data_IF_004160046235
#
_entry.id   IF_004160046235
#
_cell.length_a   1.000
_cell.length_b   1.000
_cell.length_c   1.000
_cell.angle_alpha   90.00
_cell.angle_beta   90.00
_cell.angle_gamma   90.00
#
_symmetry.space_group_name_H-M   'P 1'
#
loop_
_entity.id
_entity.type
_entity.pdbx_description
1 polymer ?
#
# COMPACT_ATOMS: atom_id res chain seq x y z
N UNK A 1 6.08 0.01 -24.09
CA UNK A 1 5.01 -1.31 -24.62
C UNK A 1 3.96 -1.88 -24.16
N UNK A 2 3.89 -1.73 -22.74
CA UNK A 2 2.99 -2.22 -21.66
C UNK A 2 2.06 -1.15 -21.48
N UNK A 3 2.74 0.12 -21.64
CA UNK A 3 1.81 1.04 -21.13
C UNK A 3 1.09 1.90 -22.22
N UNK A 4 1.32 1.26 -23.20
CA UNK A 4 0.51 1.29 -24.55
C UNK A 4 -0.61 0.61 -25.01
N UNK A 5 -0.67 -0.65 -24.31
CA UNK A 5 -1.54 -1.47 -24.77
C UNK A 5 -2.22 -2.16 -23.97
N UNK A 6 -2.48 -1.70 -22.46
CA UNK A 6 -2.83 -2.06 -21.02
C UNK A 6 -4.49 -1.37 -21.10
N UNK A 7 -4.48 0.05 -22.20
CA UNK A 7 -5.98 0.77 -22.35
C UNK A 7 -6.18 1.49 -20.87
N UNK A 8 -5.52 1.44 -19.65
CA UNK A 8 -5.57 1.66 -18.51
C UNK A 8 -5.59 3.44 -18.20
N UNK A 9 -6.10 4.18 -17.15
CA UNK A 9 -5.76 5.10 -16.81
C UNK A 9 -4.41 5.21 -15.43
N UNK A 10 -5.12 4.05 -15.05
CA UNK A 10 -4.21 3.71 -13.06
C UNK A 10 -3.88 2.30 -13.27
N UNK A 11 -2.49 2.10 -12.92
CA UNK A 11 -1.58 0.98 -13.54
C UNK A 11 -1.03 0.66 -11.86
N UNK A 12 -1.39 0.06 -10.64
CA UNK A 12 -0.85 -0.53 -9.41
C UNK A 12 0.17 -1.93 -9.64
N UNK A 13 1.69 -1.52 -9.28
CA UNK A 13 2.35 -2.66 -9.52
C UNK A 13 2.96 -2.89 -8.11
N UNK A 14 2.90 -4.23 -7.17
CA UNK A 14 3.03 -4.42 -6.37
C UNK A 14 4.33 -5.52 -5.98
N UNK A 15 5.18 -5.46 -5.57
CA UNK A 15 6.57 -6.39 -5.41
C UNK A 15 7.50 -5.81 -6.22
N UNK A 16 7.81 -4.59 -6.39
CA UNK A 16 8.40 -3.94 -7.39
C UNK A 16 9.87 -4.39 -7.43
N UNK A 17 10.52 -5.02 -5.90
CA UNK A 17 11.95 -5.36 -5.32
C UNK A 17 13.14 -4.09 -5.81
N UNK A 18 12.71 -2.82 -6.03
CA UNK A 18 13.78 -1.95 -6.41
C UNK A 18 13.64 -1.17 -5.12
N UNK A 19 15.09 -0.41 -5.00
CA UNK A 19 15.11 0.47 -3.71
C UNK A 19 15.27 2.05 -4.91
N UNK A 20 15.10 2.80 -4.14
CA UNK A 20 15.19 4.89 -4.27
C UNK A 20 16.10 5.04 -5.24
N UNK A 21 17.84 4.33 -4.78
CA UNK A 21 19.34 4.77 -5.53
C UNK A 21 18.78 3.09 -7.25
N UNK A 22 17.82 2.31 -7.05
CA UNK A 22 17.96 1.30 -8.15
C UNK A 22 17.13 1.91 -8.87
N UNK A 23 16.47 3.13 -9.06
CA UNK A 23 15.54 3.44 -9.97
C UNK A 23 16.33 4.17 -10.95
N UNK A 24 15.62 3.91 -12.83
CA UNK A 24 16.11 4.10 -13.93
C UNK A 24 15.35 5.71 -14.42
N UNK A 25 15.60 6.17 -15.62
CA UNK A 25 15.01 7.20 -16.10
C UNK A 25 13.60 6.61 -16.67
N UNK A 26 14.06 5.01 -17.20
CA UNK A 26 12.64 4.64 -18.00
C UNK A 26 11.65 3.82 -17.41
N UNK A 27 11.85 3.64 -15.76
CA UNK A 27 11.11 3.54 -14.75
C UNK A 27 10.36 4.54 -14.26
N UNK A 28 10.89 5.98 -14.18
CA UNK A 28 10.00 6.97 -13.54
C UNK A 28 9.36 8.13 -14.17
N UNK A 29 10.60 8.11 -15.87
CA UNK A 29 9.78 8.90 -17.18
C UNK A 29 9.15 8.02 -18.31
N UNK A 30 7.85 7.89 -17.83
CA UNK A 30 7.18 7.30 -18.78
C UNK A 30 6.05 8.46 -19.67
N UNK A 31 6.03 8.06 -20.73
CA UNK A 31 5.86 8.97 -22.00
C UNK A 31 4.19 9.68 -21.00
N UNK A 32 3.56 10.17 -20.67
CA UNK A 32 2.12 10.44 -20.57
C UNK A 32 2.19 9.91 -19.17
N UNK A 33 2.71 9.63 -18.21
CA UNK A 33 2.20 8.77 -17.14
C UNK A 33 2.87 9.85 -15.99
N UNK A 34 2.44 9.73 -14.38
CA UNK A 34 3.10 9.84 -13.44
C UNK A 34 3.10 8.78 -12.84
N UNK A 35 4.06 8.69 -11.90
CA UNK A 35 4.04 7.85 -10.98
C UNK A 35 4.71 7.95 -9.65
N UNK A 36 3.94 6.89 -8.41
CA UNK A 36 4.15 7.09 -7.18
C UNK A 36 4.80 5.93 -6.33
N UNK A 37 5.46 6.14 -5.56
CA UNK A 37 6.49 5.29 -5.23
C UNK A 37 6.30 4.95 -3.80
N UNK A 38 6.08 3.58 -3.06
CA UNK A 38 6.74 2.97 -1.60
C UNK A 38 7.57 2.43 -1.95
N UNK A 39 9.01 2.67 -1.40
CA UNK A 39 9.70 1.62 -1.34
C UNK A 39 10.51 1.38 -0.13
N UNK A 40 11.50 0.03 0.27
CA UNK A 40 11.91 0.06 1.06
C UNK A 40 12.77 0.72 1.50
N UNK A 41 12.41 0.83 3.40
CA UNK A 41 13.88 1.75 3.03
C UNK A 41 15.40 0.95 3.59
N UNK A 42 15.39 -0.43 3.94
CA UNK A 42 16.31 -0.80 4.26
C UNK A 42 17.17 -2.24 3.53
N UNK A 43 15.35 -3.15 3.29
CA UNK A 43 16.04 -4.05 2.64
C UNK A 43 16.26 -4.39 1.16
N UNK A 44 17.10 -4.64 0.53
CA UNK A 44 17.54 -5.06 -1.13
C UNK A 44 16.39 -5.92 -1.21
N UNK A 45 16.22 -5.81 -2.63
CA UNK A 45 15.30 -6.65 -3.62
C UNK A 45 13.76 -6.98 -2.83
N UNK A 46 13.42 -6.37 -1.88
CA UNK A 46 11.73 -6.80 -1.28
C UNK A 46 11.10 -5.40 -1.13
N UNK A 47 10.01 -6.38 -1.48
CA UNK A 47 8.44 -5.36 -1.51
C UNK A 47 8.41 -4.11 -2.19
N UNK A 48 7.72 -3.35 -2.36
CA UNK A 48 7.04 -2.08 -3.47
C UNK A 48 6.29 -2.18 -3.67
N UNK A 49 5.58 -0.85 -3.61
CA UNK A 49 4.65 -0.50 -4.46
C UNK A 49 4.91 0.71 -5.05
N UNK A 50 4.34 0.83 -6.84
CA UNK A 50 3.91 1.22 -7.37
C UNK A 50 2.83 1.42 -8.28
N UNK A 51 2.28 3.19 -7.95
CA UNK A 51 1.06 3.48 -8.99
C UNK A 51 1.76 4.36 -9.96
N UNK A 52 1.10 3.99 -11.14
CA UNK A 52 1.61 4.60 -12.64
C UNK A 52 -0.60 5.39 -13.03
N UNK A 53 -0.10 6.67 -13.10
CA UNK A 53 -1.40 7.29 -13.31
C UNK A 53 -1.19 8.04 -14.64
N UNK A 54 -2.63 8.21 -15.60
CA UNK A 54 -2.20 8.93 -17.04
C UNK A 54 -2.64 10.55 -16.75
N UNK A 55 -1.07 11.24 -16.82
CA UNK A 55 -1.24 12.23 -16.18
C UNK A 55 -2.31 13.30 -16.95
N UNK A 56 -2.92 13.06 -18.22
CA UNK A 56 -4.08 13.76 -19.08
C UNK A 56 -5.21 13.52 -18.45
N UNK A 57 -5.74 12.33 -17.69
CA UNK A 57 -7.05 11.69 -17.72
C UNK A 57 -7.13 11.59 -15.89
N UNK A 58 -6.84 11.06 -15.32
CA UNK A 58 -6.07 10.61 -14.04
C UNK A 58 -5.03 11.18 -13.43
N UNK A 59 -5.09 12.45 -13.05
CA UNK A 59 -4.02 13.06 -11.80
C UNK A 59 -4.37 12.80 -10.76
N UNK A 60 -3.75 12.66 -9.60
CA UNK A 60 -4.08 12.42 -8.40
C UNK A 60 -4.24 13.97 -7.86
N UNK A 61 -4.63 14.45 -7.12
CA UNK A 61 -4.72 15.58 -5.99
C UNK A 61 -3.69 15.47 -5.22
N UNK A 62 -3.56 14.69 -4.32
CA UNK A 62 -2.89 14.03 -3.55
C UNK A 62 -2.24 13.43 -3.52
N UNK A 63 -0.84 12.45 -2.98
CA UNK A 63 0.03 11.56 -2.35
C UNK A 63 0.65 11.11 -1.25
N UNK A 64 0.31 9.89 -0.67
CA UNK A 64 0.86 9.54 0.60
C UNK A 64 1.54 8.24 0.49
N UNK A 65 2.68 8.48 0.86
CA UNK A 65 3.54 7.11 1.52
C UNK A 65 2.99 6.51 2.52
N UNK A 66 3.19 4.87 2.63
CA UNK A 66 2.31 4.25 3.89
C UNK A 66 0.81 4.06 4.43
N UNK A 67 0.96 3.66 5.38
CA UNK A 67 -1.00 3.72 5.93
C UNK A 67 -0.89 4.66 6.94
N UNK A 68 0.03 4.82 8.28
CA UNK A 68 -0.08 5.18 9.20
C UNK A 68 0.07 7.12 8.98
N UNK A 69 0.46 6.70 8.45
CA UNK A 69 0.93 8.50 7.77
C UNK A 69 2.11 9.05 8.67
N UNK A 70 3.15 8.33 9.15
CA UNK A 70 4.15 8.82 9.78
C UNK A 70 6.00 8.82 8.89
N UNK A 71 5.58 8.53 8.00
CA UNK A 71 6.23 9.47 6.98
C UNK A 71 6.42 10.93 6.63
N UNK A 72 7.49 11.23 5.55
CA UNK A 72 7.33 13.02 5.14
C UNK A 72 7.64 12.83 3.75
N UNK A 73 6.92 13.62 3.09
CA UNK A 73 6.68 14.21 1.94
C UNK A 73 8.13 14.44 1.61
N UNK A 74 8.71 14.04 -0.07
CA UNK A 74 9.73 14.66 -0.44
C UNK A 74 10.39 15.99 0.29
N UNK A 75 11.66 16.10 0.40
CA UNK A 75 12.29 17.46 1.27
C UNK A 75 11.31 18.41 2.08
N UNK A 76 10.76 17.22 2.87
CA UNK A 76 10.08 17.89 4.62
C UNK A 76 10.48 16.69 5.62
N UNK A 77 10.78 17.56 6.41
CA UNK A 77 11.40 16.72 8.19
C UNK A 77 9.42 16.38 9.07
N UNK A 78 8.38 17.20 8.47
CA UNK A 78 7.04 16.83 8.67
C UNK A 78 6.12 15.31 8.00
N UNK A 79 5.83 15.02 8.87
CA UNK A 79 5.04 13.71 8.73
C UNK A 79 3.50 14.20 7.71
N UNK A 80 3.65 13.41 7.46
CA UNK A 80 1.84 13.53 6.70
C UNK A 80 0.75 13.85 7.44
N UNK A 81 0.80 13.17 8.61
CA UNK A 81 -0.31 12.86 9.29
C UNK A 81 -0.13 14.35 10.42
N UNK A 82 1.07 14.90 10.45
CA UNK A 82 1.39 16.29 10.81
C UNK A 82 1.27 17.85 10.03
N UNK A 83 0.78 17.37 8.73
CA UNK A 83 0.84 18.47 7.78
C UNK A 83 -0.15 19.26 8.13
N UNK A 84 -0.96 20.27 7.47
CA UNK A 84 -2.32 21.08 7.60
C UNK A 84 -3.00 20.25 6.52
N UNK A 85 -4.26 20.35 7.10
CA UNK A 85 -5.95 19.71 6.66
C UNK A 85 -5.27 19.34 5.31
N UNK A 86 -5.37 20.60 4.61
CA UNK A 86 -5.83 20.95 3.27
C UNK A 86 -4.70 20.21 2.23
N UNK A 87 -3.27 19.35 3.08
CA UNK A 87 -2.17 18.99 2.80
C UNK A 87 -2.31 17.49 3.00
N UNK A 88 -3.19 17.23 3.38
CA UNK A 88 -3.27 15.57 3.53
C UNK A 88 -4.25 14.92 3.43
N UNK A 89 -4.21 13.39 2.83
CA UNK A 89 -5.60 12.99 2.55
C UNK A 89 -6.12 12.38 3.58
N UNK A 90 -5.39 12.58 4.76
CA UNK A 90 -6.66 12.43 6.00
C UNK A 90 -6.70 10.86 6.30
N UNK A 91 -8.17 10.49 7.44
CA UNK A 91 -7.87 8.95 8.17
C UNK A 91 -7.23 8.11 8.79
N UNK A 92 -6.20 8.92 8.64
CA UNK A 92 -4.88 8.16 9.95
C UNK A 92 -5.46 7.65 11.45
N UNK A 93 -4.91 6.50 11.62
CA UNK A 93 -5.01 6.01 12.97
C UNK A 93 -5.00 6.72 14.04
N UNK A 94 -6.10 6.99 15.22
CA UNK A 94 -6.25 7.60 16.16
C UNK A 94 -5.46 7.28 17.29
N UNK A 95 -5.34 7.53 18.30
CA UNK A 95 -4.84 7.10 19.77
C UNK A 95 -5.94 5.92 19.83
N UNK A 96 -5.17 4.71 20.84
CA UNK A 96 -6.57 4.01 21.06
C UNK A 96 -7.06 2.78 19.78
N UNK A 97 -7.02 3.39 18.61
CA UNK A 97 -7.25 2.51 17.51
C UNK A 97 -6.76 1.33 16.87
N UNK A 98 -5.15 1.19 17.07
CA UNK A 98 -4.14 0.76 16.93
C UNK A 98 -3.78 -0.22 18.38
N UNK A 99 -3.32 -1.65 18.06
CA UNK A 99 -2.69 -2.10 19.21
C UNK A 99 -1.36 -1.77 19.64
N UNK A 100 -0.84 -1.22 18.75
CA UNK A 100 0.73 -0.98 19.24
C UNK A 100 1.67 -1.94 19.40
N UNK A 101 1.45 -3.21 18.63
CA UNK A 101 2.17 -4.12 19.29
C UNK A 101 3.46 -3.71 18.05
N UNK A 102 3.08 -2.90 16.64
CA UNK A 102 3.80 -2.91 15.74
C UNK A 102 4.28 -1.11 15.92
N UNK A 103 5.54 -0.34 16.08
CA UNK A 103 5.42 1.06 15.50
C UNK A 103 4.87 1.20 14.53
N UNK A 104 4.45 2.82 14.43
CA UNK A 104 3.75 3.04 12.99
C UNK A 104 4.91 3.07 11.99
N UNK A 105 6.14 3.74 12.21
CA UNK A 105 7.30 3.77 11.79
C UNK A 105 8.23 2.33 11.08
N UNK A 106 7.63 1.48 11.73
CA UNK A 106 8.05 0.15 11.30
C UNK A 106 7.49 -0.33 10.16
N UNK A 107 6.10 -0.22 10.50
CA UNK A 107 4.90 -0.89 9.84
C UNK A 107 5.24 0.16 8.74
N UNK A 108 5.33 1.28 8.12
CA UNK A 108 5.67 2.17 7.30
C UNK A 108 7.04 2.01 6.25
N UNK A 109 7.84 1.67 7.00
CA UNK A 109 9.18 1.32 6.81
C UNK A 109 9.42 0.15 5.83
N UNK A 110 8.33 -0.60 5.35
CA UNK A 110 8.74 -1.70 4.48
C UNK A 110 8.00 -1.54 2.42
N UNK A 111 7.88 -0.58 2.43
CA UNK A 111 7.35 0.26 0.78
C UNK A 111 6.08 -0.90 0.60
N UNK A 112 5.21 -0.44 1.70
CA UNK A 112 3.77 -1.40 1.21
C UNK A 112 2.51 -1.11 0.96
N UNK A 113 2.72 0.05 0.75
CA UNK A 113 1.57 1.05 0.58
C UNK A 113 1.33 2.16 -0.10
N UNK A 114 0.54 2.64 -1.00
CA UNK A 114 0.78 3.87 -2.02
C UNK A 114 -0.69 4.45 -1.47
N UNK A 115 -0.69 5.73 -1.14
CA UNK A 115 -2.36 6.43 -1.00
C UNK A 115 -2.35 7.61 -2.13
N UNK A 116 -3.20 7.71 -3.25
CA UNK A 116 -3.49 8.61 -3.87
C UNK A 116 -5.12 9.33 -3.88
N UNK A 117 -5.58 10.08 -3.56
CA UNK A 117 -6.61 11.28 -3.79
C UNK A 117 -7.02 11.89 -5.10
N UNK A 118 -7.95 11.46 -5.81
CA UNK A 118 -8.59 11.89 -6.84
C UNK A 118 -9.67 12.39 -6.49
N UNK A 119 -10.07 13.67 -7.37
CA UNK A 119 -11.12 14.63 -7.05
C UNK A 119 -12.24 14.12 -6.60
N UNK A 120 -12.36 12.45 -7.00
CA UNK A 120 -13.75 11.77 -6.61
C UNK A 120 -13.96 10.32 -5.73
N UNK A 121 -12.02 9.59 -5.76
CA UNK A 121 -12.28 9.27 -4.50
C UNK A 121 -10.68 8.73 -4.20
N UNK A 122 -10.45 7.68 -3.12
CA UNK A 122 -9.11 7.45 -2.84
C UNK A 122 -9.04 6.33 -3.25
N UNK A 123 -7.56 6.36 -3.64
CA UNK A 123 -6.73 4.76 -3.71
C UNK A 123 -5.98 4.45 -2.74
N UNK A 124 -6.11 2.94 -2.12
CA UNK A 124 -5.25 2.03 -1.71
C UNK A 124 -4.57 1.26 -2.66
N UNK A 125 -3.02 1.15 -3.12
CA UNK A 125 -2.62 0.55 -3.59
C UNK A 125 -1.62 -0.79 -2.72
N UNK A 126 -1.63 -1.55 -2.09
CA UNK A 126 -1.25 -2.22 -1.56
C UNK A 126 -0.07 -3.82 -1.97
N UNK A 127 0.76 -4.14 -1.04
CA UNK A 127 1.29 -5.13 -1.03
C UNK A 127 1.75 -5.80 0.86
N UNK A 128 0.18 -6.45 0.50
CA UNK A 128 0.17 -6.94 2.36
C UNK A 128 1.09 -7.99 2.57
N UNK A 129 1.57 -8.14 3.90
CA UNK A 129 2.80 -8.83 4.34
C UNK A 129 2.25 -10.69 4.21
N UNK A 130 2.91 -11.48 3.22
CA UNK A 130 3.07 -12.70 3.09
C UNK A 130 3.47 -14.03 4.89
N UNK A 131 2.05 -14.37 4.82
CA UNK A 131 2.79 -15.75 5.74
C UNK A 131 4.05 -16.54 5.08
N UNK A 132 5.00 -16.05 6.04
CA UNK A 132 6.18 -16.64 5.45
C UNK A 132 6.39 -18.00 7.00
N UNK A 133 6.81 -17.33 8.26
CA UNK A 133 7.56 -17.34 9.44
C UNK A 133 6.56 -16.82 10.53
N UNK A 134 6.58 -17.63 11.66
CA UNK A 134 6.05 -17.23 13.16
C UNK A 134 6.76 -15.37 13.43
N UNK A 135 7.94 -14.75 13.23
CA UNK A 135 8.50 -13.55 13.27
C UNK A 135 7.36 -12.77 12.69
N UNK A 136 6.67 -12.87 11.57
CA UNK A 136 6.02 -11.60 10.98
C UNK A 136 4.55 -12.09 11.28
N UNK A 137 4.19 -12.97 12.35
CA UNK A 137 2.65 -12.84 12.72
C UNK A 137 2.01 -11.83 13.22
N UNK A 138 3.18 -11.23 13.82
CA UNK A 138 2.66 -9.63 14.53
C UNK A 138 2.52 -8.58 13.96
N UNK A 139 3.77 -8.69 12.79
CA UNK A 139 3.69 -7.51 11.49
C UNK A 139 2.55 -7.53 10.84
N UNK A 140 2.45 -9.45 10.61
CA UNK A 140 1.05 -8.81 9.42
C UNK A 140 -0.33 -8.52 10.13
N UNK A 141 -0.65 -8.73 11.40
CA UNK A 141 -1.84 -8.58 12.09
C UNK A 141 -1.68 -6.77 11.81
N UNK A 142 -0.60 -6.44 13.08
CA UNK A 142 -0.64 -4.91 12.76
C UNK A 142 -0.85 -3.95 12.16
N UNK A 143 -0.39 -4.63 10.60
CA UNK A 143 -0.43 -4.29 8.84
C UNK A 143 -2.22 -4.59 8.60
N UNK A 144 -2.87 -5.35 8.80
CA UNK A 144 -4.17 -5.60 8.36
C UNK A 144 -5.20 -4.62 9.52
N UNK A 145 -4.65 -4.45 10.62
CA UNK A 145 -5.44 -3.58 11.84
C UNK A 145 -5.19 -2.28 11.40
N UNK A 146 -3.84 -1.49 10.69
CA UNK A 146 -3.83 -0.27 10.46
C UNK A 146 -4.35 -0.08 9.02
N UNK A 147 -4.39 -1.10 8.54
CA UNK A 147 -4.95 -0.76 6.66
C UNK A 147 -6.71 -0.49 7.10
N UNK A 148 -7.00 -1.52 7.57
CA UNK A 148 -8.40 -1.25 8.18
C UNK A 148 -9.28 0.26 8.79
N UNK A 149 -8.28 0.36 9.85
CA UNK A 149 -8.37 1.44 10.82
C UNK A 149 -8.51 2.41 9.48
N UNK A 150 -7.34 2.56 8.98
CA UNK A 150 -6.82 3.57 7.85
C UNK A 150 -8.35 3.91 6.74
N UNK A 151 -9.07 3.08 6.69
CA UNK A 151 -10.01 2.51 5.29
C UNK A 151 -11.34 3.19 5.70
N UNK A 152 -11.86 2.62 7.39
CA UNK A 152 -13.19 3.12 8.22
C UNK A 152 -12.58 4.54 8.09
N UNK A 153 -11.47 4.90 8.69
CA UNK A 153 -11.58 6.36 8.58
C UNK A 153 -12.01 7.30 7.71
N UNK A 154 -11.30 7.02 6.43
CA UNK A 154 -11.35 7.67 5.36
C UNK A 154 -12.73 7.42 4.94
N UNK A 155 -13.50 6.62 4.93
CA UNK A 155 -15.11 6.53 4.85
C UNK A 155 -15.95 7.24 5.68
N UNK A 156 -15.59 7.27 7.21
CA UNK A 156 -15.91 8.01 8.09
C UNK A 156 -15.82 9.44 7.61
N UNK A 157 -15.22 9.63 6.95
CA UNK A 157 -14.84 11.47 6.80
C UNK A 157 -15.47 11.51 5.08
N UNK A 158 -16.28 11.03 4.81
CA UNK A 158 -17.09 10.69 3.63
C UNK A 158 -16.33 10.54 2.13
N UNK A 159 -15.27 9.94 2.60
CA UNK A 159 -14.29 9.36 0.91
C UNK A 159 -14.89 8.27 0.57
N UNK A 160 -14.66 8.33 -1.06
CA UNK A 160 -14.91 7.08 -1.84
C UNK A 160 -13.99 6.25 -2.20
N UNK A 161 -13.48 4.61 -0.79
CA UNK A 161 -11.98 4.19 -1.13
C UNK A 161 -12.26 3.05 -1.98
N UNK A 162 -11.40 2.47 -2.64
CA UNK A 162 -10.85 1.92 -3.36
C UNK A 162 -9.51 1.22 -2.63
N UNK A 163 -9.41 -0.22 -2.20
CA UNK A 163 -8.58 -1.15 -2.09
C UNK A 163 -7.91 -2.05 -3.02
N UNK A 164 -6.77 -1.73 -3.50
CA UNK A 164 -6.40 -3.13 -4.53
C UNK A 164 -4.95 -3.43 -4.68
N UNK A 165 -4.28 -4.22 -4.93
CA UNK A 165 -2.95 -4.47 -4.57
C UNK A 165 -3.20 -6.79 -4.35
N UNK A 166 -2.06 -7.04 -3.81
CA UNK A 166 -2.00 -8.17 -3.65
C UNK A 166 -2.41 -8.38 -1.55
N UNK A 167 -3.66 -8.79 -1.52
CA UNK A 167 -3.37 -8.39 0.13
C UNK A 167 -2.91 -9.93 0.48
N UNK A 168 -2.38 -11.10 -0.33
CA UNK A 168 -1.90 -12.34 0.65
C UNK A 168 -2.86 -12.95 1.33
N UNK A 169 -4.34 -12.91 0.73
CA UNK A 169 -5.43 -13.54 1.77
C UNK A 169 -5.62 -14.47 0.68
N UNK A 170 -6.16 -15.75 1.26
CA UNK A 170 -7.02 -16.64 0.44
C UNK A 170 -8.31 -16.35 1.32
N UNK A 171 -9.57 -15.83 0.86
CA UNK A 171 -10.55 -15.74 1.53
C UNK A 171 -11.81 -16.88 2.07
N UNK A 172 -11.89 -17.75 0.91
CA UNK A 172 -12.52 -18.88 1.25
C UNK A 172 -11.83 -19.89 0.25
N UNK A 173 -12.28 -21.23 0.58
CA UNK A 173 -11.71 -22.17 -0.13
C UNK A 173 -12.09 -22.33 -1.51
N UNK A 174 -13.19 -21.95 -2.23
CA UNK A 174 -13.22 -21.96 -3.39
C UNK A 174 -12.58 -20.88 -3.89
N UNK A 175 -11.48 -19.99 -3.20
CA UNK A 175 -10.24 -19.03 -3.70
C UNK A 175 -9.00 -19.86 -3.27
N UNK A 176 -8.62 -21.36 -3.62
CA UNK A 176 -8.03 -22.08 -3.36
C UNK A 176 -7.85 -22.86 -4.61
N UNK A 177 -6.95 -23.84 -4.89
CA UNK A 177 -6.99 -24.97 -5.71
C UNK A 177 -6.59 -26.45 -4.67
N UNK A 178 -6.07 -25.99 -3.54
CA UNK A 178 -5.84 -27.52 -3.02
C UNK A 178 -6.04 -26.88 -1.34
N UNK A 179 -6.75 -26.52 -1.08
CA UNK A 179 -7.26 -26.34 0.52
C UNK A 179 -6.89 -27.82 1.05
N UNK A 180 -7.44 -29.15 0.62
CA UNK A 180 -7.45 -30.48 1.77
C UNK A 180 -5.98 -30.78 1.72
N UNK A 181 -5.29 -30.53 0.33
CA UNK A 181 -3.42 -30.86 0.40
C UNK A 181 -2.93 -29.98 1.73
N UNK A 182 -3.28 -28.30 1.67
CA UNK A 182 -3.02 -27.85 2.74
C UNK A 182 -3.03 -27.69 4.15
N UNK A 183 -4.71 -28.46 3.97
CA UNK A 183 -4.63 -28.88 5.42
C UNK A 183 -4.31 -30.59 6.21
N UNK A 184 -4.19 -30.98 5.10
CA UNK A 184 -3.12 -32.37 5.68
C UNK A 184 -1.36 -32.07 5.91
N UNK A 185 -1.04 -31.03 5.07
CA UNK A 185 0.51 -30.72 5.42
C UNK A 185 0.42 -30.08 6.86
N UNK A 186 -0.71 -29.27 7.43
CA UNK A 186 -0.91 -28.90 8.26
C UNK A 186 -1.46 -29.84 9.79
N UNK A 187 -1.85 -30.99 9.11
CA UNK A 187 -2.39 -32.00 10.65
C UNK A 187 -4.22 -31.54 10.96
N UNK A 188 -4.58 -30.85 9.78
CA UNK A 188 -5.75 -30.04 10.35
C UNK A 188 -7.02 -30.90 9.08
N UNK A 189 -8.18 -31.15 9.84
CA UNK A 189 -9.13 -31.54 9.01
C UNK A 189 -10.32 -30.50 9.28
N UNK A 190 -11.27 -30.42 7.76
CA UNK A 190 -12.31 -30.17 7.61
C UNK A 190 -13.43 -29.97 8.81
#
# INVERSE_FOLDING_TARGET
AMFDILESDIVVMQETKIQRKDLQDDMVLVPGWDVFFSLPKHKKGYSGVAIYTRNASCAPIRAEEGIAGVLCPPKSTTKFRDLPSDQQIGGYPRPGQLSGIVEDTVLDSEGRCVILEFPAFVLLGVYCPANRDESRVEFRASFFEALDVRIRNLVAEGKQVILTGDLNVIRSEMDSTNVIEGLHKENMTL
#
